data_IF_702168597647
#
_entry.id   IF_702168597647
#
_cell.length_a   1.000
_cell.length_b   1.000
_cell.length_c   1.000
_cell.angle_alpha   90.00
_cell.angle_beta   90.00
_cell.angle_gamma   90.00
#
_symmetry.space_group_name_H-M   'P 1'
#
loop_
_entity.id
_entity.type
_entity.pdbx_description
1 polymer ?
#
# COMPACT_ATOMS: atom_id res chain seq x y z
N UNK A 1 7.46 7.47 0.86
CA UNK A 1 6.70 6.61 1.49
C UNK A 1 7.74 5.42 2.01
N UNK A 2 8.97 6.45 2.82
CA UNK A 2 10.00 5.69 3.30
C UNK A 2 10.01 5.30 5.00
N UNK A 3 9.08 5.52 5.37
CA UNK A 3 8.60 5.64 6.81
C UNK A 3 7.59 4.49 7.13
N UNK A 4 6.66 4.19 5.91
CA UNK A 4 5.64 3.54 6.16
C UNK A 4 5.39 3.21 5.12
N UNK A 5 6.01 1.53 4.45
CA UNK A 5 5.51 1.10 3.73
C UNK A 5 4.50 1.07 2.59
N UNK A 6 3.64 1.61 3.13
CA UNK A 6 2.53 2.11 2.68
C UNK A 6 1.99 3.35 2.45
N UNK A 7 1.47 3.88 1.56
CA UNK A 7 1.16 5.72 1.38
C UNK A 7 -0.69 5.76 1.91
N UNK A 8 -0.82 6.71 2.70
CA UNK A 8 -2.07 7.06 3.02
C UNK A 8 -2.88 7.96 2.18
N UNK A 9 -4.15 8.10 1.12
CA UNK A 9 -4.07 9.47 0.56
C UNK A 9 -5.58 9.99 1.69
N UNK A 10 -5.46 11.00 2.23
CA UNK A 10 -5.69 11.71 3.30
C UNK A 10 -7.14 12.35 2.31
N UNK A 11 -7.71 11.61 0.70
CA UNK A 11 -8.84 12.20 0.54
C UNK A 11 -8.78 13.13 -0.28
N UNK A 12 -7.64 13.82 -0.66
CA UNK A 12 -7.21 14.88 -1.58
C UNK A 12 -8.12 15.26 -2.78
N UNK A 13 -9.07 14.33 -3.07
CA UNK A 13 -9.82 13.98 -4.74
C UNK A 13 -11.54 14.24 -3.89
N UNK A 14 -11.61 13.61 -3.19
CA UNK A 14 -13.01 13.49 -2.49
C UNK A 14 -13.01 13.34 -1.20
N UNK A 15 -13.54 14.33 -0.37
CA UNK A 15 -13.53 14.34 0.94
C UNK A 15 -14.40 13.08 2.04
N UNK A 16 -15.07 12.40 1.24
CA UNK A 16 -15.87 11.00 1.69
C UNK A 16 -15.22 9.65 1.21
N UNK A 17 -13.97 9.62 0.91
CA UNK A 17 -13.32 8.83 0.63
C UNK A 17 -11.77 8.83 1.46
N UNK A 18 -11.47 7.68 1.60
CA UNK A 18 -9.68 7.65 1.93
C UNK A 18 -9.27 6.33 1.21
N UNK A 19 -8.26 6.34 1.05
CA UNK A 19 -7.56 5.49 0.41
C UNK A 19 -6.14 4.76 1.14
N UNK A 20 -5.66 3.67 1.11
CA UNK A 20 -4.31 2.81 1.69
C UNK A 20 -4.25 2.61 0.45
N UNK A 21 -2.56 2.59 0.44
CA UNK A 21 -2.39 1.66 -0.91
C UNK A 21 -0.16 1.35 -0.68
N UNK A 22 0.19 0.22 -1.50
CA UNK A 22 1.17 0.13 -1.52
C UNK A 22 1.74 -0.06 -3.25
N UNK A 23 3.45 -0.52 -2.86
CA UNK A 23 3.65 -0.56 -4.40
C UNK A 23 3.73 -1.62 -4.90
N UNK A 24 3.82 -2.79 -5.90
CA UNK A 24 4.45 -3.65 -5.88
C UNK A 24 5.65 -3.82 -7.33
N UNK A 25 6.63 -4.80 -6.52
CA UNK A 25 8.27 -4.38 -7.36
C UNK A 25 8.44 -5.58 -7.86
N UNK A 26 8.86 -5.44 -9.06
CA UNK A 26 9.58 -6.76 -10.01
C UNK A 26 10.84 -7.06 -9.62
N UNK A 27 11.42 -8.08 -10.01
CA UNK A 27 13.06 -8.60 -9.96
C UNK A 27 14.33 -7.28 -10.03
N UNK A 28 13.87 -6.42 -10.56
CA UNK A 28 14.84 -5.45 -10.51
C UNK A 28 14.48 -4.25 -9.78
N UNK A 29 13.57 -4.53 -8.58
CA UNK A 29 13.39 -3.57 -7.38
C UNK A 29 12.39 -2.19 -8.50
N UNK A 30 11.95 -2.22 -9.25
CA UNK A 30 11.32 -1.42 -10.21
C UNK A 30 9.63 -1.59 -9.75
N UNK A 31 9.13 -0.14 -9.58
CA UNK A 31 7.76 -0.22 -9.12
C UNK A 31 6.79 -0.69 -10.81
N UNK A 32 6.04 -1.41 -10.56
CA UNK A 32 5.30 -1.83 -11.56
C UNK A 32 4.32 -1.84 -11.61
N UNK A 33 3.53 -1.57 -10.02
CA UNK A 33 1.95 -1.37 -9.68
C UNK A 33 1.45 -1.49 -8.94
N UNK A 34 0.73 -0.86 -8.03
CA UNK A 34 0.05 -0.79 -6.90
C UNK A 34 -1.13 -1.60 -6.92
N UNK A 35 -1.19 -1.68 -5.13
CA UNK A 35 -2.46 -2.32 -4.42
C UNK A 35 -3.29 -0.80 -3.84
N UNK A 36 -4.55 -0.74 -3.77
CA UNK A 36 -4.82 0.19 -2.47
C UNK A 36 -6.53 -0.15 -2.11
N UNK A 37 -6.78 -0.07 -0.99
CA UNK A 37 -7.82 -0.16 -0.51
C UNK A 37 -9.10 1.51 -0.84
N UNK A 38 -9.76 1.50 -0.76
CA UNK A 38 -10.58 2.71 -1.20
C UNK A 38 -11.95 2.25 -0.23
N UNK A 39 -12.20 3.47 1.14
CA UNK A 39 -13.07 3.30 1.60
C UNK A 39 -13.58 4.59 2.27
N UNK A 40 -15.28 4.26 2.91
CA UNK A 40 -15.68 5.70 3.50
C UNK A 40 -15.08 6.91 4.36
N UNK A 41 -14.43 7.93 4.63
CA UNK A 41 -14.19 8.59 5.50
C UNK A 41 -14.25 8.11 7.09
N UNK A 42 -15.66 7.81 6.91
CA UNK A 42 -16.11 8.10 8.68
C UNK A 42 -16.32 6.64 9.20
N UNK A 43 -15.46 5.62 8.50
CA UNK A 43 -14.80 4.24 8.71
C UNK A 43 -13.79 3.81 8.78
N UNK A 44 -13.24 5.29 8.17
CA UNK A 44 -11.41 5.42 8.27
C UNK A 44 -10.91 6.18 9.85
N UNK A 45 -10.76 5.33 10.49
CA UNK A 45 -10.16 5.73 11.61
C UNK A 45 -9.03 5.36 12.04
N UNK A 46 -7.97 5.89 12.53
CA UNK A 46 -6.38 5.70 12.59
C UNK A 46 -5.56 4.18 13.48
N UNK A 47 -6.89 3.55 13.42
CA UNK A 47 -6.55 1.75 13.96
C UNK A 47 -6.70 1.45 12.33
N UNK A 48 -7.96 1.62 11.95
CA UNK A 48 -8.78 1.05 10.37
C UNK A 48 -7.53 1.51 9.30
N UNK A 49 -6.99 2.60 9.64
CA UNK A 49 -6.05 2.85 8.46
C UNK A 49 -4.67 1.87 8.74
N UNK A 50 -4.14 1.88 10.06
CA UNK A 50 -2.81 0.93 10.45
C UNK A 50 -3.30 -0.46 9.82
N UNK A 51 -3.92 -1.36 10.38
CA UNK A 51 -4.66 -2.57 9.75
C UNK A 51 -4.26 -2.40 8.27
N UNK A 52 -5.44 -1.98 7.90
CA UNK A 52 -5.44 -1.67 6.37
C UNK A 52 -4.27 -1.55 5.35
N UNK A 53 -3.14 -0.76 6.23
CA UNK A 53 -1.89 -0.75 5.47
C UNK A 53 -1.05 -1.66 5.50
N UNK A 54 -1.11 -2.49 6.35
CA UNK A 54 -0.39 -3.39 6.70
C UNK A 54 -1.08 -5.04 5.61
N UNK A 55 -2.23 -4.48 5.67
CA UNK A 55 -2.38 -5.66 4.99
C UNK A 55 -2.39 -5.39 3.42
N UNK A 56 -2.19 -3.76 3.13
CA UNK A 56 -1.72 -3.97 1.65
C UNK A 56 -0.55 -3.82 1.38
N UNK A 57 0.20 -3.50 2.29
CA UNK A 57 1.85 -3.86 2.66
C UNK A 57 1.70 -5.24 2.22
N UNK A 58 1.37 -6.08 3.24
CA UNK A 58 1.56 -7.78 3.23
C UNK A 58 1.20 -8.37 1.54
N UNK A 59 0.52 -7.85 1.04
CA UNK A 59 -0.37 -8.27 -0.11
C UNK A 59 1.05 -7.75 -1.34
N UNK A 60 1.21 -6.47 -1.22
CA UNK A 60 2.58 -5.92 -2.41
C UNK A 60 3.53 -6.50 -1.87
N UNK A 61 4.00 -7.14 -1.09
CA UNK A 61 5.35 -7.86 -0.80
C UNK A 61 5.14 -8.86 -1.37
N UNK A 62 3.85 -9.82 -0.43
CA UNK A 62 3.22 -11.35 -1.65
C UNK A 62 3.67 -11.04 -3.04
N UNK A 63 3.15 -10.58 -3.95
CA UNK A 63 2.92 -9.93 -5.23
C UNK A 63 4.06 -9.68 -5.63
N UNK A 64 5.05 -9.02 -5.06
CA UNK A 64 6.28 -8.63 -5.16
C UNK A 64 7.49 -9.38 -5.37
N UNK A 65 7.45 -10.70 -4.31
CA UNK A 65 7.69 -12.01 -4.56
C UNK A 65 7.69 -12.79 -5.27
N UNK A 66 6.28 -12.86 -6.29
CA UNK A 66 6.12 -13.69 -7.41
C UNK A 66 6.49 -12.74 -8.45
N UNK A 67 7.09 -12.21 -8.05
CA UNK A 67 7.42 -11.21 -9.25
C UNK A 67 8.67 -11.21 -9.21
N UNK A 68 9.58 -12.36 -8.64
CA UNK A 68 11.01 -12.18 -8.27
C UNK A 68 11.02 -11.18 -7.69
N UNK A 69 10.87 -10.10 -7.17
CA UNK A 69 11.34 -9.02 -5.97
C UNK A 69 11.71 -9.94 -4.83
N UNK A 70 13.36 -9.62 -4.55
CA UNK A 70 13.67 -9.87 -3.25
C UNK A 70 14.58 -8.71 -2.64
N UNK A 71 14.07 -8.54 -1.41
CA UNK A 71 14.48 -6.71 -0.60
C UNK A 71 15.61 -6.90 0.01
N UNK A 72 16.30 -8.36 0.33
CA UNK A 72 17.46 -8.84 1.11
C UNK A 72 18.85 -8.99 -0.12
N UNK A 73 18.24 -9.24 -1.61
CA UNK A 73 19.51 -9.86 -2.59
C UNK A 73 19.84 -8.10 -3.25
N UNK A 74 21.33 -8.53 -2.99
CA UNK A 74 22.08 -6.87 -3.65
C UNK A 74 22.62 -6.66 -4.79
#
# INVERSE_FOLDING_TARGET
>A
MRERDFAIDPGEAEEEVRCVGACVFNHEKRPIGAISISMPAYRFNSKRCKELGELVRKTCEEASRLLGYDPENR
#
